data_IF_187452409992
#
_entry.id   IF_187452409992
#
_cell.length_a   1.000
_cell.length_b   1.000
_cell.length_c   1.000
_cell.angle_alpha   90.00
_cell.angle_beta   90.00
_cell.angle_gamma   90.00
#
_symmetry.space_group_name_H-M   'P 1'
#
loop_
_entity.id
_entity.type
_entity.pdbx_description
1 polymer ?
#
# COMPACT_ATOMS: atom_id res chain seq x y z
N UNK A 1 -2.02 -14.19 2.16
CA UNK A 1 -1.31 -13.10 3.42
C UNK A 1 -1.93 -11.64 2.43
N UNK A 2 -1.69 -11.34 1.27
CA UNK A 2 -2.02 -10.38 0.62
C UNK A 2 -3.07 -10.43 0.64
N UNK A 3 -4.54 -11.10 0.26
CA UNK A 3 -5.70 -10.87 0.37
C UNK A 3 -5.74 -10.26 2.28
N UNK A 4 -5.48 -10.90 2.97
CA UNK A 4 -5.85 -10.52 4.29
C UNK A 4 -5.23 -9.19 4.49
N UNK A 5 -3.98 -8.59 3.92
CA UNK A 5 -3.62 -7.61 4.36
C UNK A 5 -4.52 -6.49 3.33
N UNK A 6 -4.92 -6.70 2.41
CA UNK A 6 -6.11 -5.87 1.32
C UNK A 6 -7.23 -5.44 2.41
N UNK A 7 -7.57 -6.93 2.63
CA UNK A 7 -8.23 -6.72 3.79
C UNK A 7 -9.16 -5.79 4.92
N UNK A 8 -7.19 -6.17 5.20
CA UNK A 8 -7.10 -5.01 6.60
C UNK A 8 -7.41 -3.59 6.36
N UNK A 9 -6.47 -2.91 5.70
CA UNK A 9 -6.18 -1.94 5.04
C UNK A 9 -7.40 -0.95 4.00
N UNK A 10 -7.87 -1.74 3.48
CA UNK A 10 -8.76 -1.33 2.29
C UNK A 10 -10.00 0.09 3.04
N UNK A 11 -10.60 -0.29 4.05
CA UNK A 11 -11.76 0.18 4.61
C UNK A 11 -11.03 1.55 5.04
N UNK A 12 -10.07 1.60 5.51
CA UNK A 12 -9.17 2.84 5.94
C UNK A 12 -8.69 3.79 4.73
N UNK A 13 -8.26 3.00 3.88
CA UNK A 13 -7.32 3.38 2.57
C UNK A 13 -8.88 4.33 1.66
N UNK A 14 -9.80 3.64 1.98
CA UNK A 14 -10.91 4.39 0.88
C UNK A 14 -11.97 4.99 1.62
N UNK A 15 -11.73 5.30 2.75
CA UNK A 15 -12.40 6.51 3.84
C UNK A 15 -11.39 8.04 2.89
N UNK A 16 -10.18 7.59 2.63
CA UNK A 16 -9.51 8.93 2.11
C UNK A 16 -9.87 9.42 0.68
N UNK A 17 -10.76 8.49 -0.10
CA UNK A 17 -11.12 8.53 -1.13
C UNK A 17 -10.10 7.80 -2.26
N UNK A 18 -9.37 6.87 -2.09
CA UNK A 18 -8.73 5.99 -2.22
C UNK A 18 -8.32 4.64 -2.80
N UNK A 19 -8.25 4.35 -3.63
CA UNK A 19 -8.77 2.72 -3.74
C UNK A 19 -7.15 2.11 -3.60
N UNK A 20 -7.70 0.72 -3.45
CA UNK A 20 -6.36 -0.67 -3.71
C UNK A 20 -6.15 -1.04 -5.14
N UNK A 21 -4.84 -0.83 -5.57
CA UNK A 21 -4.79 -1.37 -6.69
C UNK A 21 -4.32 -2.88 -6.72
N UNK A 22 -3.46 -3.10 -6.11
CA UNK A 22 -3.07 -4.68 -6.25
C UNK A 22 -1.86 -4.52 -4.31
N UNK A 23 -1.68 -5.50 -3.92
CA UNK A 23 -0.88 -6.20 -2.51
C UNK A 23 -0.08 -6.42 -3.02
N UNK A 24 1.26 -6.80 -2.80
CA UNK A 24 2.23 -7.98 -3.21
C UNK A 24 2.77 -7.72 -2.09
N UNK A 25 2.99 -9.60 -1.47
CA UNK A 25 3.98 -9.40 -0.86
C UNK A 25 5.07 -10.04 -1.35
N UNK A 26 6.52 -9.97 -1.18
CA UNK A 26 7.62 -10.75 -1.69
C UNK A 26 9.05 -10.68 -1.45
N UNK A 27 9.95 -11.37 -1.69
CA UNK A 27 11.05 -11.59 -1.09
C UNK A 27 11.80 -11.24 -1.92
N UNK A 28 12.67 -10.57 -1.57
CA UNK A 28 13.77 -9.82 -2.93
C UNK A 28 14.94 -9.75 -2.15
N UNK A 29 16.13 -10.08 -2.70
CA UNK A 29 17.61 -9.81 -2.51
C UNK A 29 17.54 -10.31 -0.51
N UNK A 30 17.10 -10.75 -0.10
CA UNK A 30 17.09 -11.39 1.48
C UNK A 30 16.30 -10.89 2.11
N UNK A 31 15.93 -9.81 1.65
CA UNK A 31 13.86 -8.35 2.28
C UNK A 31 13.07 -9.04 1.68
N UNK A 32 12.50 -9.12 3.03
CA UNK A 32 10.67 -8.91 1.83
C UNK A 32 10.29 -7.73 2.12
N UNK A 33 9.16 -7.28 1.11
CA UNK A 33 8.60 -6.18 0.64
C UNK A 33 7.51 -6.54 0.47
N UNK A 34 6.40 -5.72 1.46
CA UNK A 34 5.16 -5.63 1.16
C UNK A 34 4.68 -4.02 0.60
N UNK A 35 4.36 -4.42 -0.89
CA UNK A 35 3.96 -3.13 -2.17
C UNK A 35 2.99 -3.43 -1.81
N UNK A 36 2.29 -2.00 -1.99
CA UNK A 36 0.58 -1.32 -2.15
C UNK A 36 0.67 -0.40 -2.91
N UNK A 37 -0.01 -0.91 -4.10
CA UNK A 37 0.09 0.02 -4.98
C UNK A 37 -1.76 0.85 -5.09
N UNK A 38 -2.18 2.10 -4.55
CA UNK A 38 -2.82 2.62 -4.37
C UNK A 38 -3.21 3.73 -5.99
N UNK A 39 -4.47 3.88 -5.79
CA UNK A 39 -5.43 4.73 -7.28
C UNK A 39 -6.40 5.83 -6.73
N UNK A 40 -6.77 6.55 -7.51
CA UNK A 40 -7.46 7.07 -6.84
C UNK A 40 -7.97 8.00 -8.78
N UNK A 41 -9.24 8.74 -8.38
CA UNK A 41 -9.67 9.60 -10.17
C UNK A 41 -8.13 10.76 -10.61
N UNK A 42 -8.14 11.48 -8.92
CA UNK A 42 -6.71 12.56 -9.39
C UNK A 42 -5.75 12.00 -9.48
N UNK A 43 -4.24 12.88 -9.63
CA UNK A 43 -3.14 12.35 -9.28
C UNK A 43 -3.01 12.67 -7.87
N UNK A 44 -2.31 11.36 -7.51
CA UNK A 44 -1.73 11.07 -6.49
C UNK A 44 -0.27 11.79 -5.61
N UNK A 45 -0.17 12.78 -4.88
CA UNK A 45 1.24 13.22 -4.67
C UNK A 45 1.66 12.60 -3.40
N UNK A 46 2.58 12.89 -3.48
CA UNK A 46 4.05 12.25 -2.00
C UNK A 46 3.48 11.96 -1.13
N UNK A 47 2.87 13.43 -0.65
CA UNK A 47 2.32 13.84 0.53
C UNK A 47 0.80 12.97 0.92
N UNK A 48 0.40 12.88 -0.46
CA UNK A 48 -0.62 11.20 0.09
C UNK A 48 -0.27 9.86 0.62
N UNK A 49 0.45 9.94 -0.44
CA UNK A 49 1.48 8.84 -0.07
C UNK A 49 1.24 8.54 1.49
N UNK A 50 2.30 9.35 1.57
CA UNK A 50 2.64 9.31 3.38
C UNK A 50 1.78 9.36 3.92
N UNK A 51 0.65 9.75 3.96
CA UNK A 51 -0.65 9.76 4.58
C UNK A 51 -1.10 8.19 4.82
N UNK A 52 -1.10 7.64 3.73
CA UNK A 52 -1.83 6.33 3.40
C UNK A 52 -1.08 5.21 4.51
N UNK A 53 0.71 5.89 4.00
CA UNK A 53 1.48 4.95 4.88
C UNK A 53 1.63 4.61 6.50
N UNK A 54 0.65 6.35 6.64
CA UNK A 54 0.74 6.47 8.28
C UNK A 54 -0.13 6.38 8.42
N UNK A 55 -1.37 5.84 7.62
CA UNK A 55 -2.52 5.00 8.12
C UNK A 55 -2.21 3.58 8.08
N UNK A 56 -1.61 2.57 7.25
CA UNK A 56 -1.62 1.84 6.71
C UNK A 56 -0.60 0.94 8.00
N UNK A 57 0.49 1.91 8.03
CA UNK A 57 1.48 1.05 9.58
C UNK A 57 0.86 0.26 10.87
N UNK A 58 0.05 1.39 11.81
CA UNK A 58 -0.48 0.83 12.56
C UNK A 58 -1.58 -0.13 12.79
N UNK A 59 -2.52 -0.51 11.29
CA UNK A 59 -3.24 -1.40 11.14
C UNK A 59 -2.22 -2.56 11.39
N UNK A 60 -1.05 -2.37 10.72
CA UNK A 60 -0.61 -4.08 10.16
C UNK A 60 0.38 -4.25 11.33
N UNK A 61 0.86 -3.43 12.65
CA UNK A 61 1.25 -3.29 13.53
C UNK A 61 0.23 -4.18 14.05
N UNK A 62 -0.76 -3.75 14.44
CA UNK A 62 -1.57 -4.60 15.90
C UNK A 62 -2.04 -5.23 15.11
N UNK A 63 -2.39 -6.08 13.35
CA UNK A 63 -2.85 -6.87 13.16
C UNK A 63 -1.82 -8.14 13.33
N UNK A 64 -0.30 -7.42 13.24
CA UNK A 64 0.57 -9.05 13.25
C UNK A 64 0.34 -10.07 12.47
N UNK A 65 0.32 -9.67 10.98
CA UNK A 65 0.14 -10.67 10.06
C UNK A 65 1.30 -11.47 9.31
N UNK A 66 1.92 -10.63 9.55
CA UNK A 66 3.89 -10.71 9.57
C UNK A 66 4.32 -10.92 10.43
N UNK A 67 5.24 -11.86 10.37
CA UNK A 67 5.94 -12.54 11.19
C UNK A 67 7.60 -11.80 11.15
N UNK A 68 7.63 -12.14 9.98
CA UNK A 68 9.10 -11.38 9.26
C UNK A 68 9.41 -10.17 9.29
N UNK A 69 10.56 -9.57 9.33
CA UNK A 69 11.11 -7.73 9.03
C UNK A 69 10.15 -7.94 7.61
N UNK A 70 9.34 -6.67 7.41
CA UNK A 70 9.53 -6.36 5.87
C UNK A 70 9.78 -4.71 5.73
N UNK A 71 9.57 -4.61 4.30
CA UNK A 71 9.99 -3.04 4.06
C UNK A 71 8.65 -2.76 3.54
N UNK A 72 7.74 -1.51 4.28
CA UNK A 72 6.72 -0.97 3.45
C UNK A 72 6.56 -0.46 2.96
N UNK A 73 6.19 -0.54 1.24
CA UNK A 73 6.47 0.51 -0.07
C UNK A 73 5.30 0.77 -0.77
N UNK A 74 4.67 2.05 -0.24
CA UNK A 74 3.22 1.95 -1.03
C UNK A 74 3.22 3.23 -1.91
N UNK A 75 3.34 3.12 -3.04
CA UNK A 75 3.62 3.30 -4.24
C UNK A 75 2.04 4.14 -4.94
N UNK A 76 2.00 4.60 -6.17
CA UNK A 76 0.88 5.08 -7.16
C UNK A 76 0.50 3.89 -8.58
N UNK A 77 -0.44 4.02 -8.71
CA UNK A 77 -0.59 3.47 -9.94
C UNK A 77 0.10 4.27 -11.00
N UNK A 78 0.38 3.74 -12.12
CA UNK A 78 1.05 4.69 -13.11
C UNK A 78 0.26 4.74 -13.99
N UNK A 79 -0.58 6.29 -14.19
CA UNK A 79 -1.46 6.32 -15.44
C UNK A 79 -0.65 6.50 -16.53
N UNK A 80 -1.46 5.96 -17.57
CA UNK A 80 -1.03 5.80 -18.44
C UNK A 80 -0.94 7.54 -19.34
N UNK A 81 -0.33 7.54 -20.32
CA UNK A 81 -0.44 9.26 -21.03
C UNK A 81 1.05 10.27 -20.44
N UNK A 82 1.45 9.41 -19.40
CA UNK A 82 2.33 10.50 -18.98
C UNK A 82 3.61 9.75 -20.56
N UNK A 83 3.10 10.27 -20.55
CA UNK A 83 4.22 10.11 -21.45
C UNK A 83 4.74 10.53 -21.88
N UNK A 84 4.68 11.18 -21.99
CA UNK A 84 4.53 11.50 -21.73
C UNK A 84 5.68 11.50 -21.79
#
# INVERSE_FOLDING_TARGET
>A
MEEKVRKLIEGEVNKLGISIDSVVYEKEGGNYFLRIVIDRDEIIDIDTCVEVTNVINPLLDKADFIKDSYILDVSTKEKGGKNE
#
